data_IF_717632557891
#
_entry.id   IF_717632557891
#
_cell.length_a   1.000
_cell.length_b   1.000
_cell.length_c   1.000
_cell.angle_alpha   90.00
_cell.angle_beta   90.00
_cell.angle_gamma   90.00
#
_symmetry.space_group_name_H-M   'P 1'
#
loop_
_entity.id
_entity.type
_entity.pdbx_description
1 polymer ?
#
# COMPACT_ATOMS: atom_id res chain seq x y z
N UNK A 1 9.77 -39.90 -11.18
CA UNK A 1 10.90 -39.27 -11.02
C UNK A 1 11.14 -38.01 -9.62
N UNK A 2 11.65 -39.15 -8.37
CA UNK A 2 11.24 -38.43 -7.09
C UNK A 2 11.74 -36.85 -7.26
N UNK A 3 11.25 -35.94 -6.91
CA UNK A 3 11.60 -34.62 -7.36
C UNK A 3 11.80 -34.16 -6.12
N UNK A 4 11.95 -34.64 -4.81
CA UNK A 4 12.28 -33.95 -3.66
C UNK A 4 13.87 -34.20 -2.77
N UNK A 5 14.97 -34.84 -3.91
CA UNK A 5 15.92 -34.97 -2.89
C UNK A 5 17.31 -34.68 -3.87
N UNK A 6 17.19 -33.97 -5.21
CA UNK A 6 18.26 -33.26 -5.26
C UNK A 6 18.12 -31.64 -5.61
N UNK A 7 19.58 -31.20 -4.91
CA UNK A 7 18.87 -29.56 -4.90
C UNK A 7 20.00 -29.08 -5.98
N UNK A 8 18.71 -28.87 -7.02
CA UNK A 8 19.06 -28.20 -8.64
C UNK A 8 19.68 -27.05 -8.42
N UNK A 9 20.79 -26.93 -8.86
CA UNK A 9 21.39 -25.87 -9.81
C UNK A 9 21.46 -25.97 -11.10
N UNK A 10 20.32 -24.79 -11.63
CA UNK A 10 20.06 -24.31 -12.84
C UNK A 10 21.26 -24.41 -13.73
N UNK A 11 21.04 -24.55 -14.85
CA UNK A 11 22.05 -24.61 -15.94
C UNK A 11 21.51 -23.25 -16.47
N UNK A 12 22.33 -22.06 -17.61
CA UNK A 12 21.77 -20.90 -18.48
C UNK A 12 20.64 -21.45 -19.03
N UNK A 13 20.71 -22.25 -19.77
CA UNK A 13 20.01 -23.19 -20.55
C UNK A 13 18.64 -23.78 -20.31
N UNK A 14 18.57 -23.79 -19.04
CA UNK A 14 17.01 -23.96 -18.13
C UNK A 14 16.38 -22.58 -17.56
N UNK A 15 17.23 -21.37 -17.61
CA UNK A 15 16.51 -20.59 -17.71
C UNK A 15 15.59 -19.32 -18.92
N UNK A 16 16.42 -20.20 -19.86
CA UNK A 16 15.76 -19.50 -21.50
C UNK A 16 14.74 -20.86 -21.78
N UNK A 17 15.10 -21.90 -21.38
CA UNK A 17 13.50 -22.69 -21.49
C UNK A 17 13.53 -23.81 -20.46
N UNK A 18 12.37 -23.68 -19.80
CA UNK A 18 11.97 -24.39 -18.63
C UNK A 18 12.16 -25.79 -18.35
N UNK A 19 12.48 -26.32 -18.13
CA UNK A 19 12.31 -28.07 -17.97
C UNK A 19 10.52 -28.40 -17.21
N UNK A 20 10.06 -27.68 -16.36
CA UNK A 20 8.57 -27.80 -16.37
C UNK A 20 8.07 -26.14 -16.27
N UNK A 21 7.23 -26.39 -16.19
CA UNK A 21 6.02 -25.15 -15.26
C UNK A 21 6.08 -25.32 -13.84
N UNK A 22 6.19 -24.21 -13.51
CA UNK A 22 6.14 -24.36 -11.79
C UNK A 22 4.30 -23.47 -11.93
N UNK A 23 3.79 -24.07 -10.83
CA UNK A 23 2.56 -23.80 -10.54
C UNK A 23 3.49 -23.17 -8.60
N UNK A 24 2.52 -21.69 -8.68
CA UNK A 24 2.47 -21.57 -7.30
C UNK A 24 0.93 -21.24 -6.72
N UNK A 25 0.65 -22.32 -5.85
CA UNK A 25 -0.64 -22.54 -5.37
C UNK A 25 -0.22 -21.23 -4.22
N UNK A 26 -1.40 -20.01 -4.91
CA UNK A 26 -0.86 -18.97 -3.96
C UNK A 26 -2.58 -19.24 -2.81
N UNK A 27 -2.07 -20.06 -1.46
CA UNK A 27 -3.31 -19.89 -0.73
C UNK A 27 -3.64 -18.92 -0.02
N UNK A 28 -4.89 -17.66 -0.15
CA UNK A 28 -5.13 -16.88 0.73
C UNK A 28 -4.16 -16.74 2.12
N UNK A 29 -3.55 -15.79 2.62
CA UNK A 29 -3.26 -15.20 4.07
C UNK A 29 -1.97 -15.94 4.31
N UNK A 30 -1.05 -16.35 3.13
CA UNK A 30 0.21 -17.47 3.68
C UNK A 30 1.34 -16.55 3.48
N UNK A 31 1.18 -15.54 3.57
CA UNK A 31 2.19 -14.44 3.07
C UNK A 31 2.39 -14.37 1.24
N UNK A 32 2.06 -15.49 0.37
CA UNK A 32 1.55 -15.02 -0.76
C UNK A 32 1.68 -13.28 -1.44
N UNK A 33 1.18 -12.42 -0.82
CA UNK A 33 1.44 -11.12 -1.57
C UNK A 33 2.93 -10.82 -1.50
N UNK A 34 3.43 -10.98 -0.54
CA UNK A 34 5.31 -11.32 -0.42
C UNK A 34 5.99 -12.11 -1.48
N UNK A 35 5.36 -13.27 -1.78
CA UNK A 35 5.67 -14.38 -2.60
C UNK A 35 5.69 -13.48 -3.86
N UNK A 36 4.61 -13.56 -4.56
CA UNK A 36 3.97 -12.88 -5.63
C UNK A 36 4.70 -11.84 -6.11
N UNK A 37 4.90 -10.73 -5.09
CA UNK A 37 5.33 -9.05 -5.52
C UNK A 37 6.95 -8.92 -5.31
N UNK A 38 7.41 -9.88 -4.24
CA UNK A 38 8.95 -9.18 -4.35
C UNK A 38 9.86 -10.63 -4.86
N UNK A 39 9.40 -11.33 -4.78
CA UNK A 39 10.21 -12.60 -5.18
C UNK A 39 9.96 -13.41 -6.64
N UNK A 40 8.48 -13.86 -6.77
CA UNK A 40 8.29 -14.28 -8.24
C UNK A 40 8.31 -13.09 -9.51
N UNK A 41 8.19 -12.17 -9.58
CA UNK A 41 8.44 -11.20 -10.59
C UNK A 41 9.30 -10.83 -10.60
N UNK A 42 10.35 -11.54 -9.62
CA UNK A 42 11.89 -11.24 -10.44
C UNK A 42 12.79 -12.13 -10.98
N UNK A 43 12.09 -13.29 -10.86
CA UNK A 43 13.07 -14.60 -10.97
C UNK A 43 12.09 -14.93 -12.44
N UNK A 44 10.95 -14.14 -12.73
CA UNK A 44 10.18 -14.89 -14.01
C UNK A 44 9.75 -13.20 -14.87
N UNK A 45 9.93 -13.21 -15.91
CA UNK A 45 9.31 -12.51 -17.01
C UNK A 45 7.94 -12.68 -16.75
N UNK A 46 7.62 -11.30 -17.18
CA UNK A 46 5.62 -10.92 -17.03
C UNK A 46 5.54 -11.68 -17.79
N UNK A 47 5.59 -11.66 -19.22
CA UNK A 47 5.27 -12.33 -20.49
C UNK A 47 5.04 -14.16 -19.79
N UNK A 48 5.71 -14.26 -19.24
CA UNK A 48 5.62 -15.76 -18.83
C UNK A 48 5.32 -16.40 -17.76
N UNK A 49 4.39 -15.40 -17.34
CA UNK A 49 3.37 -15.52 -15.87
C UNK A 49 2.37 -15.35 -16.26
N UNK A 50 1.23 -16.63 -15.88
CA UNK A 50 0.11 -16.71 -15.96
C UNK A 50 -0.30 -16.53 -14.36
N UNK A 51 -1.38 -15.37 -14.37
CA UNK A 51 -1.61 -15.37 -13.13
C UNK A 51 -2.53 -13.54 -13.02
N UNK A 52 -3.79 -13.59 -11.82
CA UNK A 52 -4.45 -12.82 -11.20
C UNK A 52 -3.68 -11.50 -10.96
N UNK A 53 -2.34 -11.43 -10.85
CA UNK A 53 -1.79 -10.09 -10.55
C UNK A 53 -0.98 -9.77 -11.62
N UNK A 54 -1.08 -10.26 -12.58
CA UNK A 54 -0.36 -9.98 -14.21
C UNK A 54 -0.77 -9.80 -15.00
N UNK A 55 -1.93 -10.21 -15.51
CA UNK A 55 -2.89 -10.26 -16.79
C UNK A 55 -3.69 -9.14 -16.57
N UNK A 56 -4.07 -8.08 -15.79
CA UNK A 56 -5.11 -7.12 -15.26
C UNK A 56 -6.27 -7.46 -15.78
N UNK A 57 -6.97 -8.75 -15.25
CA UNK A 57 -7.82 -9.58 -16.17
C UNK A 57 -8.36 -9.90 -14.57
N UNK A 58 -9.46 -9.63 -13.94
CA UNK A 58 -10.18 -10.23 -12.59
C UNK A 58 -9.78 -11.39 -13.02
N UNK A 59 -9.36 -12.59 -12.85
CA UNK A 59 -9.48 -14.26 -13.37
C UNK A 59 -9.41 -14.66 -11.78
N UNK A 60 -9.92 -14.74 -11.13
CA UNK A 60 -10.54 -15.44 -9.64
C UNK A 60 -11.84 -16.18 -9.78
N UNK A 61 -10.56 -17.09 -9.18
CA UNK A 61 -11.18 -18.53 -8.56
C UNK A 61 -12.16 -19.78 -10.16
N UNK A 62 -13.13 -19.45 -10.33
CA UNK A 62 -13.32 -20.68 -11.67
C UNK A 62 -13.22 -19.84 -12.83
N UNK A 63 -13.32 -18.45 -13.02
CA UNK A 63 -13.00 -17.49 -13.93
C UNK A 63 -11.63 -18.01 -14.76
N UNK A 64 -10.59 -17.79 -14.13
CA UNK A 64 -9.07 -18.23 -13.97
C UNK A 64 -8.73 -19.68 -14.50
N UNK A 65 -9.27 -20.50 -13.55
CA UNK A 65 -9.61 -21.73 -14.48
C UNK A 65 -9.95 -22.33 -15.93
N UNK A 66 -10.84 -21.63 -15.93
CA UNK A 66 -11.76 -21.86 -16.93
C UNK A 66 -11.08 -21.11 -18.24
N UNK A 67 -10.58 -20.10 -18.07
CA UNK A 67 -9.30 -19.60 -19.19
C UNK A 67 -8.38 -20.13 -19.15
N UNK A 68 -7.43 -20.65 -18.17
CA UNK A 68 -6.27 -21.56 -18.09
C UNK A 68 -6.97 -22.76 -19.08
N UNK A 69 -7.90 -23.55 -19.38
CA UNK A 69 -8.82 -24.27 -19.59
C UNK A 69 -8.47 -24.47 -21.21
N UNK A 70 -9.27 -22.81 -21.51
CA UNK A 70 -9.35 -23.01 -22.85
C UNK A 70 -8.23 -22.22 -23.59
N UNK A 71 -7.28 -22.00 -22.82
CA UNK A 71 -6.13 -21.64 -24.09
C UNK A 71 -5.31 -22.96 -24.92
N UNK A 72 -4.90 -22.49 -26.01
CA UNK A 72 -4.20 -23.63 -27.00
C UNK A 72 -3.18 -24.26 -26.17
N UNK A 73 -2.74 -25.49 -26.78
CA UNK A 73 -1.63 -26.01 -26.13
C UNK A 73 -0.59 -25.16 -26.32
N UNK A 74 -0.25 -24.85 -27.35
CA UNK A 74 1.00 -23.61 -27.97
C UNK A 74 1.02 -22.51 -26.70
N UNK A 75 -0.56 -21.78 -26.34
CA UNK A 75 -0.57 -20.35 -25.57
C UNK A 75 -0.25 -21.02 -24.36
N UNK A 76 -0.59 -22.27 -23.68
CA UNK A 76 -0.23 -23.01 -21.96
C UNK A 76 1.68 -22.78 -21.90
N UNK A 77 2.08 -23.77 -23.32
CA UNK A 77 3.62 -24.13 -23.09
C UNK A 77 4.21 -22.49 -22.93
N UNK A 78 3.97 -21.69 -23.73
CA UNK A 78 4.49 -20.32 -23.01
C UNK A 78 4.90 -20.06 -22.02
N UNK A 79 3.87 -20.37 -21.04
CA UNK A 79 4.08 -20.20 -19.19
C UNK A 79 5.12 -20.88 -18.55
N UNK A 80 5.82 -20.20 -18.15
CA UNK A 80 7.21 -20.32 -17.23
C UNK A 80 6.76 -20.70 -15.45
N UNK A 81 5.80 -19.97 -15.18
CA UNK A 81 4.99 -19.72 -13.95
C UNK A 81 3.52 -19.52 -13.90
N UNK A 82 2.96 -20.16 -13.52
CA UNK A 82 1.31 -20.31 -12.59
C UNK A 82 0.95 -20.28 -11.74
N UNK A 83 0.56 -18.67 -11.36
CA UNK A 83 -0.25 -18.72 -9.85
C UNK A 83 -1.29 -17.84 -9.87
N UNK A 84 -1.94 -17.95 -8.60
CA UNK A 84 -3.00 -18.11 -8.11
C UNK A 84 -4.57 -18.45 -6.83
N UNK A 85 -5.30 -18.18 -6.83
CA UNK A 85 -6.02 -18.96 -5.76
C UNK A 85 -6.72 -20.08 -6.87
N UNK A 86 -6.22 -20.76 -6.94
CA UNK A 86 -6.36 -21.81 -7.43
C UNK A 86 -6.23 -23.65 -6.95
N UNK A 87 -7.13 -24.59 -6.95
CA UNK A 87 -7.07 -26.02 -6.71
C UNK A 87 -5.99 -26.38 -6.90
N UNK A 88 -5.56 -27.39 -6.90
CA UNK A 88 -3.95 -28.34 -7.23
C UNK A 88 -4.80 -28.90 -8.04
N UNK A 89 -4.44 -29.52 -9.58
CA UNK A 89 -4.65 -30.49 -10.80
C UNK A 89 -4.96 -29.30 -11.69
N UNK A 90 -4.27 -28.00 -11.75
CA UNK A 90 -4.25 -27.47 -13.57
C UNK A 90 -3.29 -27.73 -13.98
N UNK A 91 -2.34 -28.68 -13.56
CA UNK A 91 -1.22 -29.31 -14.90
C UNK A 91 -1.71 -30.65 -15.62
N UNK A 92 -2.94 -31.18 -15.29
CA UNK A 92 -3.01 -31.94 -16.15
C UNK A 92 -3.61 -31.91 -17.36
N UNK A 93 -4.29 -30.54 -18.14
CA UNK A 93 -4.25 -30.16 -19.87
C UNK A 93 -2.55 -29.23 -20.25
N UNK A 94 -1.36 -29.30 -19.12
CA UNK A 94 -0.11 -29.24 -19.44
C UNK A 94 0.33 -30.94 -20.52
N UNK A 95 0.68 -30.06 -21.73
CA UNK A 95 1.82 -31.53 -21.88
C UNK A 95 3.13 -31.39 -21.80
N UNK A 96 3.60 -30.60 -20.71
CA UNK A 96 4.93 -30.64 -20.37
C UNK A 96 5.08 -30.70 -19.28
N UNK A 97 6.30 -31.07 -18.54
CA UNK A 97 6.59 -31.75 -16.90
C UNK A 97 6.18 -29.70 -16.37
N UNK A 98 5.26 -30.47 -14.65
CA UNK A 98 4.84 -29.29 -13.86
C UNK A 98 5.39 -29.56 -12.40
N UNK A 99 5.77 -28.80 -11.83
CA UNK A 99 5.95 -28.65 -10.48
C UNK A 99 5.17 -27.86 -10.05
N UNK A 100 4.96 -28.28 -8.72
CA UNK A 100 4.44 -27.23 -7.82
C UNK A 100 5.36 -26.42 -6.53
N UNK A 101 5.03 -25.30 -5.93
CA UNK A 101 5.24 -24.81 -4.61
C UNK A 101 4.02 -23.70 -4.09
N UNK A 102 4.25 -24.01 -2.60
CA UNK A 102 2.98 -23.26 -1.78
C UNK A 102 3.49 -22.56 -0.76
N UNK A 103 2.95 -21.49 0.05
CA UNK A 103 2.64 -21.59 1.59
C UNK A 103 1.98 -21.62 2.05
N UNK A 104 2.26 -21.89 3.87
CA UNK A 104 1.15 -22.27 4.10
C UNK A 104 1.25 -21.85 5.15
N UNK A 105 0.24 -21.18 6.30
CA UNK A 105 0.23 -20.90 7.64
C UNK A 105 -0.62 -21.21 8.87
N UNK A 106 -0.05 -21.37 10.00
CA UNK A 106 -0.71 -21.71 11.01
C UNK A 106 -2.35 -21.58 11.10
N UNK A 107 -3.24 -22.32 10.78
CA UNK A 107 -4.71 -22.19 10.23
C UNK A 107 -5.49 -20.97 11.41
N UNK A 108 -5.48 -21.41 12.62
CA UNK A 108 -5.89 -20.06 12.97
C UNK A 108 -5.19 -18.81 12.71
N UNK A 109 -4.42 -18.79 12.89
CA UNK A 109 -3.26 -17.23 12.81
C UNK A 109 -4.01 -16.92 11.32
N UNK A 110 -3.97 -17.59 10.08
CA UNK A 110 -4.33 -17.82 8.59
C UNK A 110 -6.38 -16.95 8.84
N UNK A 111 -6.94 -17.59 9.38
CA UNK A 111 -8.47 -17.55 9.50
C UNK A 111 -8.75 -16.22 10.23
N UNK A 112 -7.87 -15.52 11.33
CA UNK A 112 -7.84 -14.54 11.70
C UNK A 112 -7.51 -13.75 11.06
N UNK A 113 -6.34 -13.47 10.26
CA UNK A 113 -5.56 -12.82 9.33
C UNK A 113 -6.96 -12.69 8.15
N UNK A 114 -7.42 -13.56 7.29
CA UNK A 114 -8.58 -13.43 6.50
C UNK A 114 -10.07 -12.61 7.10
N UNK A 115 -10.66 -13.01 8.30
CA UNK A 115 -11.49 -12.09 8.70
C UNK A 115 -10.94 -10.17 8.78
N UNK A 116 -9.90 -10.45 9.37
CA UNK A 116 -9.17 -8.89 9.27
C UNK A 116 -8.92 -8.16 8.37
N UNK A 117 -8.49 -9.10 6.86
CA UNK A 117 -8.78 -8.24 5.41
C UNK A 117 -9.51 -8.13 4.98
N UNK A 118 -10.51 -9.00 5.13
CA UNK A 118 -11.94 -8.78 4.65
C UNK A 118 -12.66 -7.62 4.82
N UNK A 119 -12.34 -7.35 6.38
CA UNK A 119 -13.21 -6.36 7.00
C UNK A 119 -12.07 -5.13 6.72
N UNK A 120 -10.92 -5.06 6.53
CA UNK A 120 -9.80 -4.13 6.21
C UNK A 120 -10.40 -3.29 4.59
N UNK A 121 -10.88 -4.27 3.96
CA UNK A 121 -10.60 -3.88 2.09
C UNK A 121 -11.56 -3.67 2.12
N UNK A 122 -11.84 -2.51 1.45
CA UNK A 122 -13.53 -1.74 1.54
C UNK A 122 -14.04 -2.67 -0.23
N UNK A 123 -13.06 -2.54 -0.91
CA UNK A 123 -13.52 -3.02 -2.44
C UNK A 123 -13.55 -5.04 -2.32
N UNK A 124 -13.61 -5.40 -1.10
CA UNK A 124 -13.69 -6.62 -1.28
C UNK A 124 -14.70 -6.81 -1.36
N UNK A 125 -15.30 -7.86 -2.10
CA UNK A 125 -16.87 -8.72 -2.18
C UNK A 125 -17.61 -8.90 -0.74
N UNK A 126 -16.91 -9.29 0.03
CA UNK A 126 -17.62 -9.45 1.54
C UNK A 126 -17.51 -8.70 2.68
N UNK A 127 -17.20 -7.25 1.91
CA UNK A 127 -16.33 -5.92 2.74
C UNK A 127 -18.07 -5.89 3.82
N UNK A 128 -18.69 -5.08 3.36
CA UNK A 128 -19.81 -5.10 3.57
C UNK A 128 -21.11 -5.84 4.97
N UNK A 129 -20.88 -6.89 4.52
CA UNK A 129 -21.32 -8.15 4.80
C UNK A 129 -20.61 -8.67 6.60
N UNK A 130 -19.54 -8.48 6.03
CA UNK A 130 -18.01 -8.62 7.68
C UNK A 130 -17.96 -7.51 8.73
N UNK A 131 -18.55 -6.69 7.98
CA UNK A 131 -18.74 -4.85 8.71
C UNK A 131 -19.70 -5.36 10.08
N UNK A 132 -20.44 -6.82 9.87
CA UNK A 132 -22.01 -6.31 10.47
C UNK A 132 -21.80 -7.53 11.39
N UNK A 133 -20.66 -8.79 11.30
CA UNK A 133 -20.43 -10.02 11.99
C UNK A 133 -19.28 -10.13 12.85
N UNK A 134 -19.36 -10.31 13.60
CA UNK A 134 -18.67 -11.11 15.30
C UNK A 134 -17.55 -12.03 14.21
N UNK A 135 -16.64 -12.17 14.95
CA UNK A 135 -15.47 -13.59 14.66
C UNK A 135 -16.10 -14.52 14.46
N UNK A 136 -16.98 -14.96 15.39
CA UNK A 136 -17.82 -16.29 15.65
C UNK A 136 -19.14 -16.70 14.15
N UNK A 137 -20.16 -15.32 14.22
CA UNK A 137 -20.36 -15.14 13.31
C UNK A 137 -19.72 -15.57 11.45
N UNK A 138 -18.87 -15.38 11.66
CA UNK A 138 -17.82 -15.21 10.22
C UNK A 138 -17.63 -17.07 10.18
N UNK A 139 -17.31 -17.80 11.41
CA UNK A 139 -16.78 -19.04 11.59
C UNK A 139 -18.56 -20.04 11.36
N UNK A 140 -19.41 -19.62 11.44
CA UNK A 140 -20.71 -19.92 11.61
C UNK A 140 -21.74 -20.20 10.25
N UNK A 141 -21.13 -18.87 9.54
CA UNK A 141 -21.47 -19.10 8.08
C UNK A 141 -21.24 -19.28 6.89
N UNK A 142 -21.52 -20.56 6.20
CA UNK A 142 -21.27 -21.60 5.66
C UNK A 142 -20.51 -21.17 4.36
N UNK A 143 -21.02 -19.70 3.67
CA UNK A 143 -20.78 -19.49 2.76
C UNK A 143 -19.23 -19.05 2.70
N UNK A 144 -18.66 -18.54 3.98
CA UNK A 144 -17.34 -18.40 3.66
C UNK A 144 -16.14 -19.56 3.74
N UNK A 145 -16.32 -20.22 3.05
CA UNK A 145 -15.96 -21.68 2.26
C UNK A 145 -14.18 -21.61 2.69
N UNK A 146 -13.77 -20.38 2.82
CA UNK A 146 -12.41 -19.95 2.76
C UNK A 146 -11.78 -20.06 4.73
N UNK A 147 -12.87 -20.52 5.28
CA UNK A 147 -12.38 -20.25 6.94
C UNK A 147 -12.84 -21.85 7.63
N UNK A 148 -12.65 -22.92 6.71
CA UNK A 148 -12.94 -24.47 6.89
C UNK A 148 -11.87 -24.87 6.32
N UNK A 149 -10.73 -25.80 6.74
CA UNK A 149 -9.97 -26.56 6.10
C UNK A 149 -9.39 -26.48 4.93
N UNK A 150 -9.10 -24.85 4.33
CA UNK A 150 -9.13 -24.39 3.45
C UNK A 150 -7.40 -24.54 2.95
N UNK A 151 -6.58 -24.62 3.38
CA UNK A 151 -5.26 -25.28 2.77
C UNK A 151 -5.48 -26.54 2.08
N UNK A 152 -6.09 -27.65 2.90
CA UNK A 152 -6.49 -29.33 2.65
C UNK A 152 -7.92 -28.78 1.67
N UNK A 153 -8.33 -28.02 1.49
CA UNK A 153 -9.34 -27.88 0.46
C UNK A 153 -8.62 -27.39 -0.95
N UNK A 154 -7.57 -26.71 -1.04
CA UNK A 154 -6.87 -26.31 -1.68
C UNK A 154 -5.63 -27.27 -2.76
N UNK A 155 -5.05 -27.72 -1.92
CA UNK A 155 -3.76 -28.65 -2.14
C UNK A 155 -4.31 -29.53 -1.82
N UNK A 156 -5.21 -30.40 -1.87
CA UNK A 156 -6.18 -31.63 -2.32
C UNK A 156 -6.58 -31.53 -3.55
N UNK A 157 -6.98 -30.40 -4.26
CA UNK A 157 -7.72 -29.95 -5.48
C UNK A 157 -8.97 -30.03 -5.36
N UNK A 158 -9.72 -29.99 -4.27
CA UNK A 158 -11.21 -29.73 -4.21
C UNK A 158 -11.95 -28.81 -5.35
N UNK A 159 -12.71 -29.54 -6.11
CA UNK A 159 -13.34 -28.68 -7.13
C UNK A 159 -12.54 -28.57 -8.08
N UNK A 160 -11.59 -29.68 -8.55
CA UNK A 160 -11.25 -30.19 -9.69
C UNK A 160 -11.12 -31.62 -9.77
N UNK A 161 -10.84 -32.09 -8.50
CA UNK A 161 -11.14 -33.81 -8.73
C UNK A 161 -12.52 -34.09 -8.12
N UNK A 162 -13.12 -33.33 -7.29
CA UNK A 162 -14.64 -33.79 -6.77
C UNK A 162 -15.09 -32.59 -7.42
N UNK A 163 -16.64 -32.54 -7.55
CA UNK A 163 -17.74 -31.93 -7.58
C UNK A 163 -17.41 -30.85 -6.32
N UNK A 164 -18.99 -30.00 -6.27
CA UNK A 164 -18.85 -29.16 -4.69
C UNK A 164 -18.86 -29.65 -3.88
N UNK A 165 -17.90 -29.33 -2.62
CA UNK A 165 -17.77 -29.76 -1.49
C UNK A 165 -17.85 -28.30 -0.33
N UNK A 166 -18.91 -28.93 0.06
CA UNK A 166 -19.97 -27.74 0.99
C UNK A 166 -18.85 -27.54 2.03
N UNK A 167 -19.24 -26.48 2.96
CA UNK A 167 -18.42 -26.30 4.35
C UNK A 167 -18.90 -27.37 5.63
N UNK A 168 -18.00 -27.83 5.81
CA UNK A 168 -17.65 -28.31 7.26
C UNK A 168 -18.07 -30.21 6.72
N UNK A 169 -17.83 -30.16 5.18
CA UNK A 169 -18.11 -31.58 4.41
C UNK A 169 -16.13 -31.78 4.39
N UNK A 170 -15.09 -31.10 4.73
CA UNK A 170 -13.77 -31.27 4.23
C UNK A 170 -13.66 -32.56 4.77
N UNK A 171 -13.65 -33.69 4.71
CA UNK A 171 -12.93 -35.26 5.59
C UNK A 171 -12.05 -35.64 5.40
N UNK A 172 -11.15 -36.27 6.11
CA UNK A 172 -10.18 -36.80 6.59
C UNK A 172 -9.39 -37.62 4.97
N UNK A 173 -9.89 -38.19 4.20
CA UNK A 173 -9.42 -38.41 2.53
C UNK A 173 -8.54 -37.21 2.14
N UNK A 174 -9.58 -36.24 2.08
CA UNK A 174 -9.15 -34.98 1.03
C UNK A 174 -7.39 -34.74 1.60
N UNK A 175 -7.27 -34.70 3.56
CA UNK A 175 -6.13 -34.56 4.17
C UNK A 175 -5.09 -35.61 3.10
N UNK A 176 -5.38 -36.97 3.55
CA UNK A 176 -4.55 -37.58 2.73
C UNK A 176 -3.99 -37.68 1.58
N UNK A 177 -5.27 -37.18 0.25
CA UNK A 177 -4.74 -36.37 -0.83
C UNK A 177 -3.86 -35.26 -0.59
N UNK A 178 -3.89 -34.21 0.01
CA UNK A 178 -3.35 -33.33 -0.09
C UNK A 178 -1.40 -33.65 0.45
N UNK A 179 -1.52 -34.48 1.31
CA UNK A 179 -0.49 -34.84 1.41
C UNK A 179 0.70 -36.03 0.24
N UNK A 180 -0.33 -36.72 -0.10
CA UNK A 180 -0.08 -37.34 -0.94
C UNK A 180 0.56 -36.50 -2.18
N UNK A 181 -0.43 -35.37 -2.85
CA UNK A 181 0.09 -34.39 -3.77
C UNK A 181 1.05 -33.68 -3.35
N UNK A 182 1.49 -32.91 -2.17
CA UNK A 182 2.74 -32.23 -1.43
C UNK A 182 3.99 -33.45 -1.95
N UNK A 183 3.91 -35.01 -1.60
CA UNK A 183 4.76 -36.03 -1.45
C UNK A 183 5.57 -35.77 -2.85
N UNK A 184 4.14 -36.53 -4.18
CA UNK A 184 4.62 -36.47 -5.52
C UNK A 184 5.11 -35.49 -6.46
N UNK A 185 4.19 -34.32 -6.24
CA UNK A 185 4.29 -33.05 -7.31
C UNK A 185 4.63 -31.44 -6.57
N UNK A 186 4.95 -31.59 -5.59
CA UNK A 186 5.49 -30.17 -4.69
C UNK A 186 7.15 -30.40 -4.56
N UNK A 187 7.65 -29.35 -4.96
CA UNK A 187 9.17 -29.53 -5.04
C UNK A 187 8.88 -28.73 -3.23
N UNK A 188 8.32 -27.99 -2.54
CA UNK A 188 8.44 -27.78 -1.28
C UNK A 188 7.01 -27.22 -1.01
N UNK A 189 6.26 -27.02 0.09
CA UNK A 189 5.34 -26.51 1.06
C UNK A 189 6.39 -25.57 2.04
N UNK A 190 5.94 -24.22 1.69
CA UNK A 190 6.34 -23.32 3.11
C UNK A 190 5.70 -22.82 3.84
N UNK A 191 6.35 -22.86 5.11
CA UNK A 191 5.42 -22.38 6.03
C UNK A 191 5.66 -20.51 6.69
N UNK A 192 5.04 -20.01 6.79
CA UNK A 192 4.72 -18.33 6.88
C UNK A 192 5.85 -18.35 8.16
N UNK A 193 5.20 -18.77 8.98
CA UNK A 193 5.94 -18.85 9.98
C UNK A 193 7.66 -18.58 10.28
N UNK A 194 7.98 -19.59 8.95
CA UNK A 194 9.77 -20.03 8.82
C UNK A 194 9.70 -19.49 7.42
N UNK A 195 9.66 -18.25 6.99
CA UNK A 195 9.60 -18.01 5.68
C UNK A 195 10.44 -17.22 5.22
N UNK A 196 11.65 -17.16 6.24
CA UNK A 196 12.91 -16.94 5.69
C UNK A 196 13.64 -18.38 5.08
N UNK A 197 13.40 -19.82 6.03
CA UNK A 197 13.97 -20.63 5.66
C UNK A 197 13.35 -21.44 4.50
N UNK A 198 12.02 -21.42 4.39
CA UNK A 198 11.29 -21.47 3.29
C UNK A 198 11.77 -21.17 2.13
N UNK A 199 11.90 -19.18 1.95
CA UNK A 199 12.89 -18.92 0.74
C UNK A 199 14.04 -19.26 0.25
N UNK A 200 14.92 -19.51 1.30
CA UNK A 200 16.34 -19.86 0.61
C UNK A 200 15.74 -21.73 0.23
N UNK A 201 15.38 -22.46 0.70
CA UNK A 201 14.86 -23.94 0.41
C UNK A 201 13.98 -23.44 -1.04
N UNK A 202 13.67 -22.70 -1.34
CA UNK A 202 12.89 -22.25 -2.91
C UNK A 202 14.03 -21.69 -3.24
N UNK A 203 15.01 -21.04 -3.11
CA UNK A 203 16.01 -20.84 -3.75
C UNK A 203 16.97 -22.12 -4.18
N UNK A 204 17.34 -23.01 -3.12
CA UNK A 204 17.97 -24.09 -3.76
C UNK A 204 17.61 -25.17 -4.45
N UNK A 205 16.23 -25.48 -4.57
CA UNK A 205 15.28 -26.50 -5.68
C UNK A 205 15.31 -25.83 -6.59
N UNK A 206 15.13 -24.33 -6.92
CA UNK A 206 14.67 -23.99 -8.39
C UNK A 206 15.83 -22.98 -8.94
N UNK A 207 16.95 -22.75 -8.06
CA UNK A 207 17.95 -22.11 -8.29
C UNK A 207 17.68 -20.47 -8.32
N UNK A 208 16.94 -20.11 -7.75
CA UNK A 208 16.66 -18.64 -7.91
C UNK A 208 17.96 -18.00 -7.65
N UNK A 209 18.02 -16.11 -7.90
CA UNK A 209 18.65 -15.53 -8.23
C UNK A 209 18.78 -14.66 -7.03
N UNK A 210 17.69 -14.74 -6.66
CA UNK A 210 17.64 -13.68 -5.33
C UNK A 210 16.56 -13.90 -3.99
N UNK A 211 17.18 -14.45 -3.46
CA UNK A 211 16.41 -14.53 -1.99
C UNK A 211 15.40 -13.51 -1.01
N UNK A 212 16.13 -11.86 -1.31
CA UNK A 212 15.68 -10.94 -0.69
C UNK A 212 14.26 -10.50 -0.96
N UNK A 213 13.66 -10.07 -0.04
CA UNK A 213 12.26 -9.93 -0.13
C UNK A 213 11.72 -8.73 1.04
N UNK A 214 11.09 -7.46 0.78
CA UNK A 214 9.93 -6.95 1.66
C UNK A 214 8.71 -7.74 2.16
N UNK A 215 8.66 -7.52 3.27
CA UNK A 215 7.18 -8.00 3.78
C UNK A 215 6.19 -7.20 3.55
N UNK A 216 5.33 -8.21 2.81
CA UNK A 216 3.75 -7.30 2.65
C UNK A 216 2.90 -8.07 3.12
N UNK A 217 1.95 -6.60 4.14
CA UNK A 217 0.53 -6.89 4.77
C UNK A 217 0.78 -7.88 5.57
N UNK A 218 2.14 -7.50 6.23
CA UNK A 218 2.28 -8.14 7.92
C UNK A 218 0.80 -7.90 8.94
N UNK A 219 0.60 -8.81 9.60
CA UNK A 219 -0.61 -8.74 10.45
C UNK A 219 0.65 -9.75 11.51
N UNK A 220 0.50 -8.68 12.82
CA UNK A 220 1.05 -9.54 13.91
C UNK A 220 -0.33 -9.90 14.42
N UNK A 221 0.42 -11.79 14.85
CA UNK A 221 -0.26 -12.80 15.45
C UNK A 221 -0.88 -12.53 16.73
N UNK A 222 -1.69 -11.37 17.19
CA UNK A 222 -2.03 -10.84 18.08
C UNK A 222 -3.58 -11.39 18.85
N UNK A 223 -3.74 -12.34 17.96
CA UNK A 223 -5.45 -12.90 18.41
C UNK A 223 -6.21 -12.03 18.48
N UNK A 224 -5.78 -10.68 17.49
CA UNK A 224 -6.95 -9.53 17.53
C UNK A 224 -7.74 -9.47 16.62
N UNK A 225 -8.48 -8.47 16.31
CA UNK A 225 -8.91 -7.39 15.97
C UNK A 225 -9.75 -5.95 15.73
N UNK A 226 -10.20 -5.56 14.83
CA UNK A 226 -10.03 -4.09 15.19
C UNK A 226 -12.43 -3.92 14.57
N UNK A 227 -13.10 -3.85 15.56
CA UNK A 227 -14.58 -3.87 15.52
C UNK A 227 -15.00 -1.93 14.43
N UNK A 228 -15.72 -2.49 13.64
CA UNK A 228 -16.20 -1.59 12.97
C UNK A 228 -15.88 0.04 13.75
N UNK A 229 -16.25 0.28 14.77
CA UNK A 229 -15.67 1.38 15.37
C UNK A 229 -13.94 1.62 15.54
N UNK A 230 -13.07 0.83 15.26
CA UNK A 230 -11.72 0.92 15.00
C UNK A 230 -11.21 0.46 16.44
N UNK A 231 -12.11 -0.17 17.05
CA UNK A 231 -11.44 -0.24 18.52
C UNK A 231 -11.34 -1.86 18.33
N UNK A 232 -9.32 -1.78 18.97
CA UNK A 232 -8.75 -2.88 19.32
C UNK A 232 -9.73 -4.33 20.13
N UNK A 233 -9.90 -4.91 19.56
CA UNK A 233 -10.29 -6.27 20.46
C UNK A 233 -9.72 -7.81 20.52
N UNK A 234 -9.53 -8.26 21.81
CA UNK A 234 -8.66 -9.27 21.66
C UNK A 234 -9.94 -10.67 21.74
N UNK A 235 -9.18 -11.58 21.06
CA UNK A 235 -10.33 -12.69 20.89
C UNK A 235 -10.21 -13.78 21.86
N UNK A 236 -11.28 -13.92 22.34
CA UNK A 236 -11.79 -15.18 23.30
C UNK A 236 -11.05 -16.25 22.91
N UNK A 237 -10.59 -17.11 24.68
CA UNK A 237 -9.80 -18.45 24.15
C UNK A 237 -11.09 -19.53 23.51
N UNK A 238 -11.86 -19.45 23.35
CA UNK A 238 -13.86 -20.38 23.25
C UNK A 238 -13.74 -20.17 21.70
N UNK A 239 -13.52 -18.71 21.19
CA UNK A 239 -13.12 -18.51 19.91
C UNK A 239 -12.33 -19.34 19.24
N UNK A 240 -10.84 -19.27 19.98
CA UNK A 240 -10.00 -19.28 19.11
C UNK A 240 -10.13 -21.27 19.09
N UNK A 241 -10.92 -21.51 20.26
CA UNK A 241 -10.80 -23.36 20.25
C UNK A 241 -12.03 -23.82 19.02
N UNK A 242 -13.02 -22.53 18.82
CA UNK A 242 -14.10 -23.16 17.51
C UNK A 242 -13.53 -22.99 16.07
N UNK A 243 -12.18 -22.22 15.73
CA UNK A 243 -11.36 -21.88 14.88
C UNK A 243 -10.45 -23.29 14.83
N UNK A 244 -10.11 -23.69 15.74
CA UNK A 244 -9.04 -24.83 15.67
C UNK A 244 -10.14 -26.24 15.13
N UNK A 245 -11.02 -26.32 16.05
CA UNK A 245 -12.16 -27.14 15.32
C UNK A 245 -12.73 -27.54 14.27
N UNK A 246 -12.58 -25.87 13.89
CA UNK A 246 -12.93 -25.92 12.14
C UNK A 246 -12.25 -26.20 11.31
N UNK A 247 -11.04 -25.88 11.51
CA UNK A 247 -9.75 -26.26 10.81
C UNK A 247 -8.93 -27.44 11.20
N UNK A 248 -9.39 -28.20 12.05
CA UNK A 248 -8.65 -29.57 12.38
C UNK A 248 -7.46 -30.42 11.11
N UNK A 249 -8.05 -30.40 9.86
CA UNK A 249 -7.48 -31.01 9.17
C UNK A 249 -6.55 -29.99 8.14
N UNK A 250 -6.75 -29.03 8.79
CA UNK A 250 -5.77 -27.96 8.23
C UNK A 250 -4.37 -27.99 9.40
N UNK A 251 -5.04 -27.83 10.63
CA UNK A 251 -3.94 -28.10 11.90
C UNK A 251 -2.63 -29.54 11.38
N UNK A 252 -3.56 -30.50 10.91
CA UNK A 252 -2.69 -31.51 10.88
C UNK A 252 -2.20 -31.32 9.53
N UNK A 253 -2.47 -30.70 8.60
CA UNK A 253 -1.17 -30.54 7.44
C UNK A 253 -0.16 -29.39 7.37
N UNK A 254 -0.55 -28.82 8.10
CA UNK A 254 0.16 -27.44 8.50
C UNK A 254 1.30 -28.24 9.47
N UNK A 255 1.19 -29.04 10.48
CA UNK A 255 2.30 -29.93 11.40
C UNK A 255 2.89 -30.67 10.67
N UNK A 256 2.24 -31.67 9.40
CA UNK A 256 3.36 -32.50 8.35
C UNK A 256 3.56 -31.68 7.65
N UNK A 257 3.37 -30.45 6.76
CA UNK A 257 4.60 -29.55 6.26
C UNK A 257 5.55 -29.01 7.27
N UNK A 258 5.35 -28.85 8.52
CA UNK A 258 6.43 -28.02 9.28
C UNK A 258 7.31 -28.82 9.23
N UNK A 259 7.14 -30.43 9.67
CA UNK A 259 7.99 -31.50 10.19
C UNK A 259 9.02 -31.41 8.79
N UNK A 260 8.41 -31.78 7.49
CA UNK A 260 8.74 -31.94 6.04
C UNK A 260 9.86 -30.64 6.27
N UNK A 261 9.77 -29.34 6.15
CA UNK A 261 10.33 -28.42 6.09
C UNK A 261 11.80 -28.27 7.27
N UNK A 262 11.43 -28.92 8.83
CA UNK A 262 12.41 -28.85 9.80
C UNK A 262 13.59 -30.04 9.41
N UNK A 263 12.95 -31.54 8.54
CA UNK A 263 13.96 -32.23 8.12
C UNK A 263 14.94 -31.84 6.91
N UNK A 264 14.09 -31.11 5.75
CA UNK A 264 15.00 -30.52 5.07
C UNK A 264 15.77 -29.54 5.59
N UNK A 265 15.95 -28.97 6.28
CA UNK A 265 16.72 -27.93 6.83
C UNK A 265 17.66 -28.44 7.68
N UNK A 266 17.14 -29.55 8.45
CA UNK A 266 18.02 -30.40 9.53
C UNK A 266 19.29 -31.34 8.35
N UNK A 267 19.00 -31.95 7.07
CA UNK A 267 19.60 -32.63 6.26
C UNK A 267 20.59 -31.36 6.15
N UNK A 268 20.80 -30.24 5.56
CA UNK A 268 21.73 -28.83 5.11
C UNK A 268 22.38 -28.84 6.28
N UNK A 269 21.99 -29.02 7.72
CA UNK A 269 22.87 -28.74 8.36
C UNK A 269 23.26 -27.51 9.09
N UNK A 270 24.47 -27.35 9.23
CA UNK A 270 25.42 -25.86 9.89
C UNK A 270 25.22 -25.39 8.96
N UNK A 271 25.86 -25.41 7.97
CA UNK A 271 25.82 -24.44 6.61
C UNK A 271 24.49 -23.66 6.27
N UNK A 272 23.26 -24.32 6.41
CA UNK A 272 21.99 -23.39 6.03
C UNK A 272 22.16 -22.72 7.28
N UNK A 273 22.10 -22.77 8.60
CA UNK A 273 21.80 -22.01 9.66
C UNK A 273 23.20 -20.47 9.76
N UNK A 274 24.39 -21.09 9.13
CA UNK A 274 24.66 -19.98 8.78
C UNK A 274 24.51 -19.10 7.83
N UNK A 275 23.95 -19.56 6.66
CA UNK A 275 23.18 -18.75 5.70
C UNK A 275 22.33 -17.93 5.66
N UNK A 276 21.12 -18.77 6.49
CA UNK A 276 19.68 -18.67 7.23
C UNK A 276 20.15 -16.80 7.80
N UNK A 277 21.35 -16.98 8.77
CA UNK A 277 21.50 -15.82 9.36
C UNK A 277 22.26 -14.63 8.63
N UNK A 278 22.92 -15.12 7.81
CA UNK A 278 23.78 -13.78 6.91
C UNK A 278 22.50 -13.46 5.74
N UNK A 279 21.58 -14.16 5.37
CA UNK A 279 20.25 -13.52 4.52
C UNK A 279 19.24 -12.67 5.64
N UNK A 280 19.17 -13.36 6.83
CA UNK A 280 18.18 -12.32 7.76
C UNK A 280 18.68 -10.76 7.62
N UNK A 281 20.40 -11.37 8.43
CA UNK A 281 20.64 -10.05 8.69
C UNK A 281 20.87 -8.98 7.26
N UNK A 282 21.29 -9.31 5.85
CA UNK A 282 21.23 -8.90 4.61
C UNK A 282 19.53 -8.27 4.46
N UNK A 283 18.50 -8.92 4.14
CA UNK A 283 17.37 -8.91 4.60
C UNK A 283 16.80 -8.02 4.93
N UNK A 284 16.72 -7.73 6.26
CA UNK A 284 16.45 -6.58 7.67
C UNK A 284 17.15 -5.23 7.02
N UNK A 285 18.88 -5.04 6.57
CA UNK A 285 19.21 -4.15 6.32
C UNK A 285 18.60 -3.64 4.96
N UNK A 286 18.48 -4.00 3.98
CA UNK A 286 17.35 -4.08 2.47
C UNK A 286 15.91 -3.96 2.70
N UNK A 287 15.52 -4.40 3.65
CA UNK A 287 13.87 -3.83 4.31
C UNK A 287 14.10 -2.66 5.00
N UNK A 288 14.80 -2.46 5.58
CA UNK A 288 15.14 -1.12 5.66
C UNK A 288 15.27 0.10 5.26
N UNK A 289 16.26 0.13 4.51
CA UNK A 289 16.99 0.92 3.53
C UNK A 289 15.32 1.56 2.42
N UNK A 290 14.71 -0.20 1.91
CA UNK A 290 13.44 0.40 0.95
C UNK A 290 12.74 1.34 1.79
N UNK A 291 12.29 0.76 3.05
CA UNK A 291 11.41 1.42 4.06
C UNK A 291 11.57 3.36 4.24
N UNK A 292 13.40 3.14 4.10
CA UNK A 292 13.74 4.87 4.33
C UNK A 292 13.75 4.97 2.90
N UNK A 293 13.94 4.74 1.61
CA UNK A 293 13.95 5.36 0.65
C UNK A 293 12.46 5.74 -0.15
N UNK A 294 11.29 4.87 0.56
CA UNK A 294 9.58 4.77 0.72
C UNK A 294 9.61 6.09 1.14
N UNK A 295 9.87 6.63 2.74
CA UNK A 295 9.91 7.53 3.34
C UNK A 295 10.54 8.51 2.95
N UNK A 296 11.54 8.83 2.36
CA UNK A 296 12.09 10.19 1.96
C UNK A 296 11.03 10.81 -0.01
N UNK A 297 10.77 9.53 -0.30
CA UNK A 297 10.16 9.76 -1.20
C UNK A 297 8.21 10.52 -0.82
N UNK A 298 7.61 9.71 -0.08
CA UNK A 298 6.53 9.97 0.48
C UNK A 298 6.84 11.96 1.05
N UNK A 299 8.11 11.70 1.80
CA UNK A 299 8.48 13.29 2.56
C UNK A 299 8.47 14.12 1.33
N UNK A 300 8.96 13.96 0.45
CA UNK A 300 9.03 14.95 -1.08
C UNK A 300 7.41 15.42 -1.25
N UNK A 301 6.95 14.23 -1.38
CA UNK A 301 5.58 14.35 -2.54
C UNK A 301 4.36 15.43 -1.25
N UNK A 302 4.81 14.97 -0.51
CA UNK A 302 3.98 15.80 1.19
C UNK A 302 4.32 17.00 1.45
N UNK A 303 5.71 17.29 0.93
CA UNK A 303 6.39 18.71 0.51
C UNK A 303 6.20 19.62 -0.46
N UNK A 304 6.21 19.03 -1.62
CA UNK A 304 5.39 19.54 -2.80
C UNK A 304 4.24 20.15 -2.53
N UNK A 305 2.56 19.13 -1.83
CA UNK A 305 1.90 19.43 -1.69
C UNK A 305 1.59 20.43 -1.05
N UNK A 306 2.58 21.41 0.20
CA UNK A 306 2.66 21.89 1.31
C UNK A 306 3.19 22.95 0.18
N UNK A 307 4.29 23.15 -0.73
CA UNK A 307 4.29 24.16 -1.39
C UNK A 307 3.59 24.27 -2.20
N UNK A 308 2.58 23.81 -2.80
CA UNK A 308 1.74 23.67 -3.98
C UNK A 308 0.85 24.91 -3.39
N UNK A 309 -0.13 24.18 -1.81
CA UNK A 309 -0.75 24.88 -1.14
C UNK A 309 -0.25 26.35 -0.63
N UNK A 310 0.76 26.15 -0.50
CA UNK A 310 1.39 27.65 -0.65
C UNK A 310 1.65 28.47 -1.54
N UNK A 311 1.86 28.28 -2.87
CA UNK A 311 1.68 28.69 -4.17
C UNK A 311 0.10 29.13 -4.51
N UNK A 312 -0.55 28.62 -4.39
CA UNK A 312 -1.84 28.81 -4.84
C UNK A 312 -2.24 29.79 -3.43
N UNK A 313 -2.43 29.53 -2.40
CA UNK A 313 -2.82 30.55 -1.32
C UNK A 313 -1.46 32.14 -1.56
N UNK A 314 -0.27 32.11 -1.51
CA UNK A 314 0.26 33.48 -2.11
C UNK A 314 -0.20 33.83 -3.68
N UNK A 315 -0.54 33.22 -4.88
CA UNK A 315 -1.84 34.06 -5.67
C UNK A 315 -2.56 34.30 -5.37
N UNK A 316 -3.56 33.38 -4.43
CA UNK A 316 -4.68 34.67 -3.77
C UNK A 316 -4.35 35.58 -3.39
N UNK A 317 -3.34 35.89 -2.43
CA UNK A 317 -3.23 37.21 -1.75
C UNK A 317 -2.43 38.10 -2.74
N UNK A 318 -1.81 37.90 -3.75
CA UNK A 318 -1.17 38.96 -5.15
C UNK A 318 -2.22 39.18 -5.35
N UNK A 319 -3.58 38.33 -5.55
CA UNK A 319 -4.69 38.96 -7.00
C UNK A 319 -5.35 40.13 -5.82
N UNK A 320 -5.45 39.60 -4.26
CA UNK A 320 -6.41 40.64 -3.52
C UNK A 320 -5.21 41.80 -3.33
N UNK A 321 -4.04 41.84 -3.11
CA UNK A 321 -3.26 43.15 -2.93
C UNK A 321 -3.26 44.00 -4.65
N UNK A 322 -3.16 43.56 -5.78
CA UNK A 322 -3.56 43.98 -7.64
C UNK A 322 -5.03 45.17 -7.14
N UNK A 323 -5.85 44.07 -6.62
CA UNK A 323 -7.21 45.03 -6.25
C UNK A 323 -7.68 46.01 -5.88
N UNK A 324 -6.83 45.89 -4.87
CA UNK A 324 -6.70 46.66 -3.87
C UNK A 324 -5.54 48.08 -3.94
N UNK A 325 -4.62 48.21 -4.72
CA UNK A 325 -3.88 48.97 -5.67
C UNK A 325 -5.20 49.48 -6.84
N UNK A 326 -5.68 49.09 -7.65
CA UNK A 326 -6.66 49.18 -8.50
C UNK A 326 -7.47 50.52 -7.79
N UNK A 327 -8.13 50.22 -6.66
CA UNK A 327 -9.03 50.84 -5.44
C UNK A 327 -8.25 52.04 -5.65
N UNK A 328 -7.56 52.00 -4.80
CA UNK A 328 -6.28 53.23 -4.21
C UNK A 328 -6.13 53.94 -5.18
N UNK A 329 -5.89 53.87 -7.14
CA UNK A 329 -5.78 54.91 -8.17
C UNK A 329 -7.06 55.32 -8.01
N UNK A 330 -8.37 54.64 -8.29
CA UNK A 330 -9.84 55.33 -8.89
C UNK A 330 -10.04 56.07 -7.74
N UNK A 331 -9.38 56.20 -6.29
CA UNK A 331 -10.00 56.94 -5.30
C UNK A 331 -8.71 58.51 -5.65
N UNK A 332 -8.11 58.37 -5.66
CA UNK A 332 -6.77 59.52 -6.29
C UNK A 332 -7.38 59.59 -7.17
N UNK A 333 -7.84 59.16 -8.54
CA UNK A 333 -8.37 60.27 -9.32
C UNK A 333 -9.82 60.94 -8.89
N UNK A 334 -10.38 60.47 -8.12
CA UNK A 334 -11.81 60.71 -8.13
C UNK A 334 -11.60 62.60 -7.20
N UNK A 335 -10.66 62.06 -5.92
CA UNK A 335 -9.81 63.31 -5.44
C UNK A 335 -9.23 64.32 -6.17
N UNK A 336 -9.28 63.86 -7.27
CA UNK A 336 -8.02 65.30 -8.06
C UNK A 336 -9.58 65.99 -8.91
N UNK A 337 -10.38 64.72 -9.59
CA UNK A 337 -11.71 65.60 -9.88
C UNK A 337 -12.54 66.44 -9.21
N UNK A 338 -12.69 65.73 -7.80
CA UNK A 338 -13.74 66.99 -6.86
C UNK A 338 -12.93 68.12 -6.71
N UNK A 339 -11.92 67.94 -6.73
CA UNK A 339 -10.68 69.55 -6.11
C UNK A 339 -10.61 70.37 -7.58
N UNK A 340 -10.40 69.49 -8.62
CA UNK A 340 -10.40 70.83 -9.83
C UNK A 340 -11.94 71.13 -10.25
N UNK A 341 -13.48 70.38 -9.60
CA UNK A 341 -14.58 71.12 -9.94
C UNK A 341 -14.75 72.07 -9.07
N UNK A 342 -14.37 72.15 -7.61
CA UNK A 342 -14.27 72.78 -6.76
C UNK A 342 -13.49 74.31 -7.00
N UNK A 343 -12.34 74.24 -7.41
CA UNK A 343 -11.53 74.93 -7.84
C UNK A 343 -12.06 76.03 -9.39
N UNK A 344 -12.66 74.90 -10.19
CA UNK A 344 -13.10 76.15 -11.53
C UNK A 344 -14.38 76.60 -10.86
N UNK A 345 -15.43 76.21 -9.88
CA UNK A 345 -16.25 76.94 -9.32
C UNK A 345 -16.38 77.75 -8.60
N UNK A 346 -15.10 77.92 -7.78
CA UNK A 346 -14.73 79.22 -6.88
C UNK A 346 -14.32 80.20 -7.50
N UNK A 347 -13.94 79.86 -8.64
CA UNK A 347 -13.69 81.59 -10.08
C UNK A 347 -15.16 81.55 -10.69
N UNK A 348 -15.88 81.17 -10.71
CA UNK A 348 -17.08 81.17 -11.49
C UNK A 348 -18.71 82.24 -11.41
N UNK A 349 -18.00 82.68 -9.80
CA UNK A 349 -19.38 83.12 -9.61
C UNK A 349 -19.70 83.70 -8.52
N UNK A 350 -20.17 85.34 -8.48
CA UNK A 350 -21.13 86.08 -8.24
C UNK A 350 -22.41 85.30 -8.20
N UNK A 351 -23.33 85.19 -6.91
CA UNK A 351 -24.69 84.35 -7.15
C UNK A 351 -25.38 84.02 -5.64
N UNK A 352 -26.94 84.23 -5.60
CA UNK A 352 -27.57 84.61 -4.80
C UNK A 352 -27.67 83.39 -3.36
N UNK A 353 -27.92 83.85 -2.54
CA UNK A 353 -27.93 83.11 -0.99
C UNK A 353 -28.42 81.40 -1.20
N UNK A 354 -29.31 81.13 -2.45
CA UNK A 354 -30.15 79.78 -2.18
C UNK A 354 -28.98 79.29 -2.83
N UNK A 355 -28.76 79.03 -3.98
CA UNK A 355 -27.71 78.65 -4.58
C UNK A 355 -26.67 78.23 -3.98
N UNK A 356 -26.02 79.12 -3.25
CA UNK A 356 -25.09 78.81 -1.96
C UNK A 356 -25.22 77.58 -0.60
N UNK A 357 -26.71 77.87 -0.19
CA UNK A 357 -27.31 76.91 0.60
C UNK A 357 -27.20 75.47 -0.09
N UNK A 358 -27.64 75.35 -1.17
CA UNK A 358 -27.97 74.27 -1.86
C UNK A 358 -26.33 73.97 -2.54
N UNK A 359 -25.26 74.51 -2.03
CA UNK A 359 -23.92 74.02 -3.03
C UNK A 359 -23.04 73.59 -1.55
N UNK A 360 -23.41 74.14 -0.36
CA UNK A 360 -22.70 74.36 0.55
C UNK A 360 -23.39 72.97 0.90
N UNK A 361 -24.66 72.57 1.02
CA UNK A 361 -25.37 71.40 1.40
C UNK A 361 -24.71 70.10 0.63
N UNK A 362 -24.18 70.46 -0.36
CA UNK A 362 -23.51 69.22 -1.32
C UNK A 362 -22.21 69.20 -1.33
N UNK A 363 -21.83 70.68 -1.22
CA UNK A 363 -20.30 70.05 -0.72
C UNK A 363 -19.52 69.32 1.06
N UNK A 364 -20.84 69.91 1.89
CA UNK A 364 -21.13 68.86 3.43
C UNK A 364 -21.12 67.63 3.02
N UNK A 365 -21.87 67.08 2.12
CA UNK A 365 -22.43 65.77 1.51
C UNK A 365 -20.97 65.46 1.29
N UNK A 366 -20.35 65.70 0.56
CA UNK A 366 -19.41 65.34 -0.17
C UNK A 366 -18.30 65.18 0.86
N UNK A 367 -18.11 66.16 1.83
CA UNK A 367 -16.77 66.42 2.41
C UNK A 367 -16.82 64.96 3.40
N UNK A 368 -18.21 65.24 3.97
CA UNK A 368 -18.50 63.66 4.58
C UNK A 368 -18.39 62.30 3.70
N UNK A 369 -18.60 61.80 2.82
CA UNK A 369 -18.65 61.19 1.75
C UNK A 369 -16.54 60.98 2.02
N UNK A 370 -16.25 62.37 1.49
CA UNK A 370 -14.44 62.05 1.80
C UNK A 370 -13.89 61.37 2.80
N UNK A 371 -14.33 62.24 4.27
CA UNK A 371 -14.21 61.49 5.26
C UNK A 371 -14.07 59.88 5.49
N UNK A 372 -15.60 59.46 5.20
CA UNK A 372 -15.65 58.02 5.37
C UNK A 372 -15.19 57.63 3.86
N UNK A 373 -14.79 57.66 2.93
CA UNK A 373 -13.67 56.79 2.64
C UNK A 373 -12.18 56.81 2.84
N UNK A 374 -11.63 57.91 3.39
CA UNK A 374 -10.58 58.01 3.92
C UNK A 374 -10.31 57.39 4.95
N UNK A 375 -11.30 57.15 6.04
CA UNK A 375 -11.12 56.35 7.32
C UNK A 375 -11.11 54.61 6.60
N UNK A 376 -12.34 54.73 6.15
CA UNK A 376 -12.05 52.92 4.97
C UNK A 376 -10.70 52.87 4.50
N UNK A 377 -9.94 54.16 4.00
CA UNK A 377 -9.10 53.56 3.19
C UNK A 377 -7.52 53.46 4.21
N UNK A 378 -7.37 53.96 5.44
CA UNK A 378 -6.40 54.05 6.51
C UNK A 378 -6.83 52.50 6.96
N UNK A 379 -8.09 51.87 7.14
CA UNK A 379 -8.49 50.95 7.74
C UNK A 379 -7.78 49.56 6.61
N UNK A 380 -8.02 50.19 5.39
CA UNK A 380 -7.54 49.06 4.21
C UNK A 380 -5.77 49.09 4.15
N UNK A 381 -5.27 49.94 4.40
CA UNK A 381 -3.74 50.26 4.62
C UNK A 381 -3.05 49.91 5.80
N UNK A 382 -4.00 49.81 7.23
CA UNK A 382 -3.49 48.65 7.88
C UNK A 382 -4.18 47.24 7.50
N UNK A 383 -4.96 46.51 7.08
CA UNK A 383 -5.07 45.51 6.70
C UNK A 383 -3.71 45.30 5.45
N UNK A 384 -3.31 46.11 4.66
CA UNK A 384 -2.04 45.79 3.62
C UNK A 384 -1.04 45.41 4.18
N UNK A 385 -0.46 46.46 5.53
CA UNK A 385 0.60 45.95 6.28
C UNK A 385 0.93 45.09 7.29
N UNK A 386 -0.21 44.48 7.94
CA UNK A 386 -0.87 42.84 8.30
C UNK A 386 -0.53 41.76 7.28
N UNK A 387 -0.98 42.08 6.16
CA UNK A 387 -0.39 41.31 5.20
C UNK A 387 0.70 41.25 4.44
N UNK A 388 1.20 42.35 4.17
CA UNK A 388 3.01 42.55 3.92
C UNK A 388 3.97 41.59 5.20
N UNK A 389 3.67 41.64 6.46
CA UNK A 389 4.44 41.15 7.59
C UNK A 389 4.05 39.43 7.79
N UNK A 390 2.83 38.92 7.20
CA UNK A 390 2.07 37.55 6.79
C UNK A 390 2.98 37.04 5.82
N UNK A 391 3.01 37.83 5.05
CA UNK A 391 4.05 37.51 3.62
C UNK A 391 5.80 37.10 3.65
N UNK A 392 6.12 38.02 4.81
CA UNK A 392 7.36 37.77 4.76
C UNK A 392 7.59 36.34 5.54
N UNK A 393 6.97 36.43 6.50
CA UNK A 393 7.03 35.35 7.22
C UNK A 393 6.76 33.92 6.95
N UNK A 394 5.87 34.29 5.56
CA UNK A 394 5.55 32.94 4.67
C UNK A 394 7.14 32.73 3.94
N UNK A 395 7.62 34.09 3.05
CA UNK A 395 8.45 33.27 2.70
C UNK A 395 9.68 33.02 2.92
N UNK A 396 10.06 33.30 4.01
CA UNK A 396 11.00 32.56 5.07
C UNK A 396 11.26 30.79 5.75
N UNK A 397 9.34 31.02 5.64
CA UNK A 397 9.34 29.11 5.67
C UNK A 397 9.10 28.65 4.63
N UNK A 398 8.98 28.95 3.08
CA UNK A 398 8.80 28.55 1.90
C UNK A 398 10.48 28.40 1.92
N UNK A 399 11.42 29.46 1.99
CA UNK A 399 13.26 29.08 1.84
C UNK A 399 13.43 27.62 2.48
N UNK A 400 13.10 27.95 3.57
CA UNK A 400 13.90 26.89 4.32
C UNK A 400 13.39 25.56 4.25
N UNK A 401 11.71 25.01 3.71
CA UNK A 401 10.97 23.93 2.78
C UNK A 401 12.05 23.85 1.57
N UNK A 402 12.37 24.78 0.81
CA UNK A 402 13.09 24.60 -0.45
C UNK A 402 14.52 24.03 -0.14
N UNK A 403 15.17 24.71 0.70
CA UNK A 403 16.27 23.88 0.93
C UNK A 403 16.93 22.23 2.06
N UNK A 404 15.22 22.15 2.92
CA UNK A 404 15.10 21.10 3.33
C UNK A 404 14.98 19.55 2.11
N UNK A 405 14.07 20.40 0.95
CA UNK A 405 13.81 19.83 -0.12
C UNK A 405 14.73 19.38 -0.40
N UNK A 406 16.19 20.33 -1.00
CA UNK A 406 17.64 19.62 -1.57
C UNK A 406 18.21 19.02 -1.13
N UNK A 407 18.16 18.91 0.62
CA UNK A 407 18.70 18.13 1.76
C UNK A 407 18.35 16.75 0.91
N UNK A 408 16.72 16.54 1.17
CA UNK A 408 16.16 14.79 0.79
C UNK A 408 15.92 14.83 -0.43
N UNK A 409 16.37 15.91 -1.51
CA UNK A 409 16.85 15.21 -2.78
C UNK A 409 18.42 14.55 -3.04
N UNK A 410 19.06 15.07 -2.05
CA UNK A 410 20.50 14.71 -2.19
C UNK A 410 21.09 13.25 -1.48
N UNK A 411 20.12 13.59 -0.62
CA UNK A 411 19.92 11.76 0.44
C UNK A 411 19.45 10.76 -0.61
N UNK A 412 18.12 10.92 -1.41
CA UNK A 412 17.83 10.02 -2.52
C UNK A 412 18.56 9.35 -2.83
N UNK A 413 19.25 10.75 -3.76
CA UNK A 413 20.52 9.90 -4.72
C UNK A 413 21.44 9.27 -3.62
N UNK A 414 22.15 9.52 -2.80
CA UNK A 414 23.28 9.11 -1.78
C UNK A 414 22.84 8.12 -1.12
N UNK A 415 21.49 7.35 -0.70
CA UNK A 415 21.31 6.74 0.40
C UNK A 415 21.77 5.75 -0.01
N UNK A 416 22.27 5.07 -0.99
CA UNK A 416 23.04 3.81 -1.25
C UNK A 416 24.31 3.29 -1.23
N UNK A 417 24.73 4.95 -0.82
CA UNK A 417 26.13 5.11 -0.35
C UNK A 417 26.19 4.83 0.98
N UNK A 418 25.66 5.04 1.63
CA UNK A 418 25.20 5.30 3.03
C UNK A 418 25.55 4.21 3.83
N UNK A 419 26.55 3.83 4.69
CA UNK A 419 27.17 2.98 5.51
C UNK A 419 25.41 2.73 6.88
N UNK A 420 25.44 1.59 6.73
CA UNK A 420 24.91 0.67 6.95
C UNK A 420 24.27 0.87 8.97
N UNK A 421 25.56 1.14 9.63
CA UNK A 421 25.72 1.62 10.78
C UNK A 421 25.08 2.78 10.97
N UNK A 422 25.17 3.69 10.10
CA UNK A 422 24.20 5.14 9.98
C UNK A 422 22.62 5.18 9.52
N UNK A 423 21.97 4.72 9.43
CA UNK A 423 20.48 4.32 8.18
C UNK A 423 19.62 4.54 9.44
N UNK A 424 19.96 4.09 11.03
CA UNK A 424 19.28 4.37 12.37
C UNK A 424 19.30 6.17 12.79
N UNK A 425 20.11 6.67 12.42
CA UNK A 425 20.03 8.22 12.25
C UNK A 425 19.48 8.78 11.48
N UNK A 426 19.69 8.48 9.93
CA UNK A 426 18.78 8.53 9.08
C UNK A 426 17.39 8.81 9.09
N UNK A 427 16.58 7.27 9.79
CA UNK A 427 15.54 7.43 9.83
C UNK A 427 15.03 8.20 11.13
N UNK A 428 15.46 8.73 12.64
CA UNK A 428 15.28 9.55 13.64
C UNK A 428 15.14 11.11 12.75
N UNK A 429 16.29 11.26 11.70
CA UNK A 429 16.33 12.39 11.31
C UNK A 429 15.12 12.38 10.45
N UNK A 430 14.70 11.65 9.21
CA UNK A 430 13.44 11.19 8.87
C UNK A 430 11.94 11.75 9.51
N UNK A 431 11.97 10.98 10.73
CA UNK A 431 11.03 11.15 11.53
C UNK A 431 10.83 12.33 11.87
N UNK A 432 11.97 13.44 12.94
CA UNK A 432 11.96 14.62 13.11
C UNK A 432 11.31 15.43 12.21
N UNK A 433 11.37 15.36 10.51
CA UNK A 433 11.18 16.21 9.28
C UNK A 433 9.78 15.59 9.02
N UNK A 434 9.31 14.72 9.39
CA UNK A 434 7.77 14.58 9.43
C UNK A 434 6.75 14.97 10.31
N UNK A 435 6.93 14.82 11.42
CA UNK A 435 6.83 15.78 12.65
C UNK A 435 6.97 17.00 12.65
N UNK A 436 7.60 17.79 11.93
CA UNK A 436 7.55 19.25 11.97
C UNK A 436 7.06 19.83 10.66
N UNK A 437 6.53 18.51 9.66
CA UNK A 437 6.07 18.73 8.59
C UNK A 437 4.61 18.32 8.88
N UNK A 438 4.16 18.00 9.32
CA UNK A 438 2.17 17.38 9.99
C UNK A 438 3.08 17.54 11.70
N UNK A 439 2.81 18.56 12.34
CA UNK A 439 2.73 18.15 13.85
C UNK A 439 0.97 18.18 13.87
N UNK A 440 1.12 16.59 14.61
CA UNK A 440 -0.19 15.91 15.22
C UNK A 440 -1.00 17.01 16.15
N UNK A 441 -2.44 17.69 15.15
CA UNK A 441 -3.38 18.03 16.14
C UNK A 441 -3.66 17.00 16.81
N UNK A 442 -2.81 17.48 18.18
CA UNK A 442 -3.46 16.99 19.52
C UNK A 442 -4.93 18.06 19.63
#
# INVERSE_FOLDING_TARGET
MNIQDDFYIGSLEDYLEPRFTLFYIHVPKTGGSTMTREILIREYAQDKIFGHFFMGLNYMGNKGINHWKNLSPEERQQFHLVTGHYPFGLHEVLDKPAAYITMLRNPVDRVISLYNHMRRKERHKHHEKIQRMTLQDFLEDETFLEADNYQVRQLAGIGWYDGYVGYGACAQEHLTRAQENIKHHFLLAGITEKFDQSILLFRYLLGWSTPFYKRINVHSGNNSYNNSEGKHIEIDSTIIKLVEERNQLDIELYRYVDRLLDEKVSKLGKTFEVELSEFQLINGKRTLFLSLEKDLKRAKTDMNHVIDDFHRKDKIIRSKNQKLAEYANLIKQKNSQIRSQSEIFIKKNELSQKKIRDLLMQLSKSEQLLKFRNSRLQIQRKKIRAIKVRLRARNKKLFRLKELRSRVEKLELHIHSIESSKLWRLKTWVDRIRAKLFPTRL
#
